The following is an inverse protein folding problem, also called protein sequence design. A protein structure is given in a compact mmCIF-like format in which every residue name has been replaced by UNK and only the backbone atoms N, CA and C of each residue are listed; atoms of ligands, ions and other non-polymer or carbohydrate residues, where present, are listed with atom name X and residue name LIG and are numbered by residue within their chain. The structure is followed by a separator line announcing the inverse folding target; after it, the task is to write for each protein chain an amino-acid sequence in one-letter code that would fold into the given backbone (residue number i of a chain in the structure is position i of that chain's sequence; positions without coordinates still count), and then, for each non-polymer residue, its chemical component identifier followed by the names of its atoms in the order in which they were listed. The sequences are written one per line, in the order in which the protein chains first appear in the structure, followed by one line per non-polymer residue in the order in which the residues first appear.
data_IF_205919834717
#
_entry.id   IF_205919834717
#
_cell.length_a   1.000
_cell.length_b   1.000
_cell.length_c   1.000
_cell.angle_alpha   90.00
_cell.angle_beta   90.00
_cell.angle_gamma   90.00
#
_symmetry.space_group_name_H-M   'P 1'
#
loop_
_entity.id
_entity.type
_entity.pdbx_description
1 polymer ?
#
# COMPACT_ATOMS: atom_id res chain seq x y z
N UNK A 1 -31.93 -3.64 13.46
CA UNK A 1 -31.10 -3.04 14.53
C UNK A 1 -29.80 -3.49 14.41
N UNK A 2 -28.87 -3.08 13.82
CA UNK A 2 -27.40 -3.65 13.44
C UNK A 2 -26.60 -3.52 14.34
N UNK A 3 -25.56 -4.47 14.36
CA UNK A 3 -24.30 -4.26 14.91
C UNK A 3 -23.33 -3.53 14.19
N UNK A 4 -22.91 -2.06 14.81
CA UNK A 4 -20.99 -1.70 14.78
C UNK A 4 -20.77 -2.23 12.89
N UNK A 5 -20.63 -0.64 12.17
CA UNK A 5 -19.77 -1.18 10.81
C UNK A 5 -18.30 -0.25 11.55
N UNK A 6 -17.52 -1.39 12.44
CA UNK A 6 -16.06 -1.51 13.33
C UNK A 6 -15.76 -2.27 12.24
N UNK A 7 -16.05 -3.25 11.76
CA UNK A 7 -15.62 -5.07 11.41
C UNK A 7 -15.29 -5.04 9.79
N UNK A 8 -15.65 -4.07 8.87
CA UNK A 8 -16.18 -4.12 7.42
C UNK A 8 -14.85 -3.63 6.90
N UNK A 9 -14.05 -2.56 7.39
CA UNK A 9 -12.86 -2.39 6.96
C UNK A 9 -11.31 -3.19 7.12
N UNK A 10 -11.58 -3.95 8.12
CA UNK A 10 -10.53 -5.16 8.55
C UNK A 10 -10.70 -5.79 7.41
N UNK A 11 -12.02 -6.60 7.25
CA UNK A 11 -12.36 -7.69 6.14
C UNK A 11 -11.98 -7.24 4.67
N UNK A 12 -12.13 -5.96 4.35
CA UNK A 12 -11.88 -5.13 2.99
C UNK A 12 -10.17 -5.26 2.63
N UNK A 13 -9.71 -4.84 3.96
CA UNK A 13 -7.86 -5.02 3.98
C UNK A 13 -7.42 -6.28 4.15
N UNK A 14 -8.29 -7.47 4.41
CA UNK A 14 -8.11 -8.88 4.19
C UNK A 14 -7.99 -9.54 3.27
N UNK A 15 -9.07 -9.24 2.10
CA UNK A 15 -9.20 -9.26 0.87
C UNK A 15 -8.50 -9.38 0.10
N UNK A 16 -8.32 -7.99 -0.11
CA UNK A 16 -6.67 -7.54 -0.50
C UNK A 16 -5.65 -8.43 -0.29
N UNK A 17 -5.49 -9.69 -0.71
CA UNK A 17 -4.68 -10.32 -0.07
C UNK A 17 -3.43 -10.45 -1.14
N UNK A 18 -2.48 -9.45 -1.18
CA UNK A 18 -1.10 -9.41 -1.56
C UNK A 18 0.19 -9.51 -1.00
N UNK A 19 0.23 -8.84 0.22
CA UNK A 19 1.03 -8.39 0.74
C UNK A 19 1.15 -9.07 2.18
N UNK A 20 0.70 -10.10 2.79
CA UNK A 20 0.85 -10.76 4.03
C UNK A 20 1.56 -12.38 3.74
N UNK A 21 3.12 -12.56 3.45
CA UNK A 21 3.25 -13.47 3.31
C UNK A 21 4.13 -14.09 4.59
N UNK A 22 3.56 -14.82 5.89
CA UNK A 22 4.49 -15.92 6.70
C UNK A 22 5.62 -15.14 7.47
N UNK A 23 5.57 -13.63 7.85
CA UNK A 23 6.90 -12.96 8.29
C UNK A 23 6.62 -11.88 8.72
N UNK A 24 5.73 -10.93 8.68
CA UNK A 24 5.45 -9.71 9.40
C UNK A 24 4.37 -9.70 10.83
N UNK A 25 5.27 -10.69 11.78
CA UNK A 25 4.69 -10.64 13.14
C UNK A 25 5.10 -10.30 14.11
N UNK A 26 5.71 -9.34 14.19
CA UNK A 26 6.88 -9.28 15.43
C UNK A 26 7.23 -8.36 15.66
N UNK A 27 7.13 -6.70 15.03
CA UNK A 27 7.29 -5.55 15.37
C UNK A 27 6.34 -4.40 15.09
N UNK A 28 6.16 -3.89 16.64
CA UNK A 28 4.86 -2.94 16.40
C UNK A 28 5.12 -1.45 15.75
N UNK A 29 5.85 -1.39 15.65
CA UNK A 29 6.85 0.20 15.50
C UNK A 29 7.51 0.37 14.04
N UNK A 30 7.59 -0.75 13.41
CA UNK A 30 8.15 -0.44 11.69
C UNK A 30 7.43 -0.55 11.04
N UNK A 31 6.15 0.04 10.47
CA UNK A 31 5.38 -0.02 9.37
C UNK A 31 5.33 1.42 8.60
N UNK A 32 5.42 2.37 8.58
CA UNK A 32 5.40 3.54 7.83
C UNK A 32 5.70 3.53 6.15
N UNK A 33 7.42 3.24 6.17
CA UNK A 33 7.67 3.18 5.40
C UNK A 33 6.94 1.92 4.14
N UNK A 34 7.00 0.74 4.56
CA UNK A 34 6.53 -0.38 4.41
C UNK A 34 4.82 -0.24 4.03
N UNK A 35 4.02 0.63 4.32
CA UNK A 35 2.44 0.92 4.67
C UNK A 35 2.58 1.58 2.99
N UNK A 36 3.47 2.91 2.98
CA UNK A 36 3.88 4.18 2.00
C UNK A 36 4.14 2.89 0.82
N UNK A 37 5.15 2.67 0.66
CA UNK A 37 5.52 1.50 -0.55
C UNK A 37 4.12 0.56 -0.53
N UNK A 38 3.24 -0.33 -0.41
CA UNK A 38 2.71 -0.96 -0.15
C UNK A 38 1.54 -0.01 -0.89
N UNK A 39 1.01 1.06 -0.15
CA UNK A 39 -0.16 1.95 -0.84
C UNK A 39 -0.03 2.54 -2.46
N UNK A 40 1.62 3.13 -2.24
CA UNK A 40 2.18 3.56 -3.74
C UNK A 40 1.69 1.97 -4.54
N UNK A 41 2.54 0.86 -4.63
CA UNK A 41 2.32 0.08 -5.09
C UNK A 41 0.64 -0.06 -5.90
N UNK A 42 -0.64 -0.01 -4.68
CA UNK A 42 -1.81 -0.45 -5.11
C UNK A 42 -2.15 0.31 -5.83
N UNK A 43 -1.83 1.83 -6.11
CA UNK A 43 -2.18 2.60 -7.08
C UNK A 43 -0.94 2.38 -8.55
N UNK A 44 0.07 2.05 -8.50
CA UNK A 44 1.18 2.21 -9.56
C UNK A 44 0.68 1.05 -10.67
N UNK A 45 0.26 -0.22 -9.50
CA UNK A 45 0.03 -1.50 -10.50
C UNK A 45 -1.66 -1.28 -11.45
N UNK A 46 -2.20 0.03 -11.55
CA UNK A 46 -2.71 0.48 -12.64
C UNK A 46 -2.37 0.41 -13.64
N UNK A 47 -1.49 1.30 -13.78
CA UNK A 47 -0.51 1.99 -14.52
C UNK A 47 0.79 1.01 -15.07
N UNK A 48 0.62 -0.17 -14.75
CA UNK A 48 1.38 -1.34 -14.99
C UNK A 48 3.04 -1.39 -14.74
N UNK A 49 3.18 -0.80 -13.08
CA UNK A 49 4.19 -0.16 -12.92
C UNK A 49 4.52 -0.66 -10.91
N UNK A 50 5.88 -0.76 -10.49
CA UNK A 50 6.02 -0.48 -9.02
C UNK A 50 6.99 -0.23 -8.56
N UNK A 51 7.45 0.14 -7.25
CA UNK A 51 8.02 0.53 -6.54
C UNK A 51 8.81 -0.57 -5.32
N UNK A 52 10.32 -0.37 -4.96
CA UNK A 52 10.54 -1.05 -4.66
C UNK A 52 11.52 -0.14 -2.85
N UNK A 53 12.18 0.83 -3.25
CA UNK A 53 12.75 1.93 -2.86
C UNK A 53 12.31 3.28 -2.84
N UNK A 54 11.67 3.62 -1.88
CA UNK A 54 10.43 5.59 -2.17
C UNK A 54 12.11 5.99 -2.69
N UNK A 55 13.25 6.08 -2.42
CA UNK A 55 14.33 6.90 -2.00
C UNK A 55 14.86 6.85 -3.83
N UNK A 56 15.22 5.48 -4.29
CA UNK A 56 16.08 5.39 -5.08
C UNK A 56 14.74 5.66 -6.79
N UNK A 57 13.04 4.98 -6.44
CA UNK A 57 12.50 4.63 -7.38
C UNK A 57 11.62 5.95 -7.77
N UNK A 58 11.14 7.28 -6.66
CA UNK A 58 11.14 8.12 -6.94
C UNK A 58 12.01 9.83 -7.33
N UNK A 59 13.42 9.18 -7.31
CA UNK A 59 14.39 10.60 -7.29
C UNK A 59 14.39 10.95 -8.56
N UNK A 60 14.00 10.19 -9.97
CA UNK A 60 13.55 11.21 -11.12
C UNK A 60 12.30 11.81 -11.28
N UNK A 61 11.27 11.53 -10.01
CA UNK A 61 9.98 12.68 -10.15
C UNK A 61 9.16 11.47 -11.27
N UNK A 62 9.74 10.79 -11.96
CA UNK A 62 8.52 9.98 -12.84
C UNK A 62 7.52 9.07 -12.74
N UNK A 63 7.74 8.52 -11.99
CA UNK A 63 6.71 7.79 -11.14
C UNK A 63 6.14 7.89 -9.66
N UNK A 64 6.82 9.23 -9.34
CA UNK A 64 5.47 10.62 -8.60
C UNK A 64 4.47 10.97 -8.99
N UNK A 65 5.21 11.40 -10.49
CA UNK A 65 4.23 11.75 -11.23
C UNK A 65 3.19 11.38 -11.61
N UNK A 66 3.24 9.81 -12.36
CA UNK A 66 2.55 9.28 -12.48
C UNK A 66 1.46 8.61 -11.40
N UNK A 67 2.26 8.65 -9.56
CA UNK A 67 1.31 8.14 -8.36
C UNK A 67 0.35 9.37 -8.27
N UNK A 68 0.52 10.40 -8.91
CA UNK A 68 0.18 12.09 -8.65
C UNK A 68 -1.66 11.68 -9.65
N UNK A 69 -1.13 11.52 -10.52
CA UNK A 69 -2.15 10.93 -11.96
C UNK A 69 -3.18 10.34 -11.76
N UNK A 70 -2.66 9.05 -11.10
CA UNK A 70 -3.70 7.90 -10.60
C UNK A 70 -4.85 8.32 -9.45
N UNK A 71 -4.01 8.96 -8.19
CA UNK A 71 -4.61 9.57 -7.18
C UNK A 71 -5.61 10.79 -7.28
N UNK A 72 -5.58 11.30 -8.30
CA UNK A 72 -5.92 12.82 -8.65
C UNK A 72 -7.63 13.04 -8.41
#
# INVERSE_FOLDING_TARGET
MGPGHSGQWQEEVRNHSWWWGEGASTLPLLPACATFTAWCNSHLRKAGTQIENIEEDFRDGLKLMLLLEVIS
#
